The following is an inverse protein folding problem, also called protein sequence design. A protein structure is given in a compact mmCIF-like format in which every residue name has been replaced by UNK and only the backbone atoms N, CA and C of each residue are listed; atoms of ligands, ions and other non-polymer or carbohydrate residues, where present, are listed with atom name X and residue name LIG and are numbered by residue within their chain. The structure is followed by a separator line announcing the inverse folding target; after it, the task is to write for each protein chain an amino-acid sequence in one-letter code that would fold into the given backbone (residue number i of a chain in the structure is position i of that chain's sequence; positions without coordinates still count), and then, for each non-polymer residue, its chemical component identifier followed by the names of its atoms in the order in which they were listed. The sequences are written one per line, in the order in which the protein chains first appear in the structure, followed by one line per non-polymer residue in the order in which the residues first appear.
data_IF_331792696943
#
_entry.id   IF_331792696943
#
_cell.length_a   1.000
_cell.length_b   1.000
_cell.length_c   1.000
_cell.angle_alpha   90.00
_cell.angle_beta   90.00
_cell.angle_gamma   90.00
#
_symmetry.space_group_name_H-M   'P 1'
#
loop_
_entity.id
_entity.type
_entity.pdbx_description
1 polymer ?
#
# COMPACT_ATOMS: atom_id res chain seq x y z
N UNK A 1 -3.65 -8.63 19.61
CA UNK A 1 -4.63 -9.17 18.28
C UNK A 1 -4.42 -8.09 17.15
N UNK A 2 -3.84 -8.70 16.47
CA UNK A 2 -3.79 -8.20 14.88
C UNK A 2 -4.40 -6.68 14.85
N UNK A 3 -3.86 -5.49 14.55
CA UNK A 3 -4.57 -4.68 13.91
C UNK A 3 -5.37 -5.10 12.43
N UNK A 4 -6.95 -4.70 12.50
CA UNK A 4 -7.75 -5.31 12.09
C UNK A 4 -7.30 -4.17 10.49
N UNK A 5 -7.07 -3.21 10.82
CA UNK A 5 -6.75 -2.15 9.68
C UNK A 5 -5.46 -2.33 8.93
N UNK A 6 -4.60 -3.31 9.02
CA UNK A 6 -3.16 -3.48 9.12
C UNK A 6 -3.71 -4.76 8.01
N UNK A 7 -4.64 -5.88 8.44
CA UNK A 7 -4.42 -6.48 6.87
C UNK A 7 -5.82 -5.86 5.83
N UNK A 8 -6.60 -4.93 5.83
CA UNK A 8 -7.18 -3.90 5.22
C UNK A 8 -6.22 -3.30 3.78
N UNK A 9 -4.90 -3.12 4.77
CA UNK A 9 -3.65 -1.90 4.10
C UNK A 9 -3.18 -3.05 3.60
N UNK A 10 -2.89 -4.28 3.82
CA UNK A 10 -2.28 -5.27 3.32
C UNK A 10 -2.67 -5.78 1.60
N UNK A 11 -4.28 -6.20 2.19
CA UNK A 11 -5.24 -6.50 1.15
C UNK A 11 -4.59 -5.48 -0.20
N UNK A 12 -5.01 -4.00 0.29
CA UNK A 12 -5.51 -2.83 -0.80
C UNK A 12 -3.81 -2.53 -1.96
N UNK A 13 -2.70 -2.79 -0.61
CA UNK A 13 -0.99 -2.68 -1.42
C UNK A 13 -0.43 -3.89 -2.07
N UNK A 14 -1.42 -4.93 -1.93
CA UNK A 14 -1.34 -6.03 -2.91
C UNK A 14 -1.79 -5.80 -4.05
N UNK A 15 -3.22 -5.45 -4.53
CA UNK A 15 -3.89 -4.81 -5.61
C UNK A 15 -3.08 -3.77 -5.87
N UNK A 16 -2.71 -2.84 -5.61
CA UNK A 16 -2.00 -1.31 -5.59
C UNK A 16 -0.78 -2.09 -6.54
N UNK A 17 -0.25 -3.16 -5.97
CA UNK A 17 1.24 -3.56 -6.62
C UNK A 17 0.73 -4.44 -7.99
N UNK A 18 -0.11 -5.38 -7.94
CA UNK A 18 -1.00 -5.60 -9.44
C UNK A 18 -1.28 -4.68 -10.35
N UNK A 19 -1.67 -3.65 -10.37
CA UNK A 19 -2.13 -2.63 -10.98
C UNK A 19 -0.71 -2.16 -11.29
N UNK A 20 -0.04 -1.96 -11.02
CA UNK A 20 1.45 -1.83 -10.98
C UNK A 20 2.14 -2.01 -12.33
N UNK A 21 2.02 -3.81 -12.23
CA UNK A 21 3.20 -4.54 -13.23
C UNK A 21 1.91 -4.33 -14.75
N UNK A 22 0.76 -3.80 -14.73
CA UNK A 22 0.13 -3.47 -16.19
C UNK A 22 -0.43 -2.08 -16.61
N UNK A 23 0.66 -1.20 -15.62
CA UNK A 23 0.26 0.12 -15.39
C UNK A 23 0.32 1.13 -16.70
N UNK A 24 0.03 1.82 -17.65
CA UNK A 24 0.09 2.74 -18.56
C UNK A 24 1.11 3.94 -17.97
N UNK A 25 2.03 4.21 -18.84
CA UNK A 25 2.85 5.70 -18.46
C UNK A 25 2.31 6.99 -17.70
N UNK A 26 1.01 6.91 -18.19
CA UNK A 26 0.22 8.40 -17.76
C UNK A 26 -0.64 7.76 -15.95
N UNK A 27 -0.68 6.91 -15.67
CA UNK A 27 -1.05 5.44 -14.19
C UNK A 27 -0.49 5.62 -13.02
N UNK A 28 1.27 5.33 -13.68
CA UNK A 28 2.79 5.04 -12.79
C UNK A 28 3.00 6.23 -11.60
N UNK A 29 2.82 7.83 -12.10
CA UNK A 29 2.26 8.25 -10.80
C UNK A 29 1.83 8.65 -9.74
N UNK A 30 0.45 8.31 -10.14
CA UNK A 30 -1.03 7.92 -9.37
C UNK A 30 -0.35 6.63 -8.41
N UNK A 31 -0.24 5.69 -9.13
CA UNK A 31 -0.21 4.33 -8.82
C UNK A 31 0.88 4.12 -7.84
N UNK A 32 2.18 5.00 -7.99
CA UNK A 32 3.53 5.18 -7.39
C UNK A 32 3.18 6.18 -5.74
N UNK A 33 2.18 7.52 -6.01
CA UNK A 33 1.87 7.64 -4.84
C UNK A 33 0.79 7.05 -4.07
N UNK A 34 0.10 6.22 -4.46
CA UNK A 34 -0.50 5.58 -3.59
C UNK A 34 -0.24 4.45 -2.79
N UNK A 35 1.00 3.61 -4.19
CA UNK A 35 1.99 2.50 -3.33
C UNK A 35 2.59 3.29 -1.96
N UNK A 36 3.14 4.31 -2.05
CA UNK A 36 3.51 5.04 -1.03
C UNK A 36 2.72 5.37 0.22
N UNK A 37 1.69 5.77 0.36
CA UNK A 37 0.13 6.09 1.22
C UNK A 37 0.12 4.75 1.60
N UNK A 38 0.29 4.07 1.45
CA UNK A 38 -0.29 2.62 1.90
C UNK A 38 1.37 1.88 2.62
N UNK A 39 2.82 1.91 2.17
CA UNK A 39 3.67 1.32 2.89
C UNK A 39 3.27 2.54 4.57
N UNK A 40 3.34 3.86 4.03
CA UNK A 40 3.15 4.71 5.15
C UNK A 40 2.08 4.28 6.88
N UNK A 41 0.88 3.80 5.52
CA UNK A 41 0.02 3.38 6.45
C UNK A 41 -0.32 2.05 7.10
N UNK A 42 0.75 1.15 6.55
CA UNK A 42 0.92 -0.02 6.99
C UNK A 42 2.56 0.45 7.65
N UNK A 43 3.41 0.87 7.95
CA UNK A 43 4.45 1.40 9.44
C UNK A 43 4.10 1.98 10.01
N UNK A 44 2.51 2.75 10.30
CA UNK A 44 1.66 3.44 10.98
C UNK A 44 0.89 2.73 11.59
N UNK A 45 0.35 1.51 11.48
CA UNK A 45 -0.27 0.51 11.72
C UNK A 45 0.42 -0.14 12.98
N UNK A 46 1.46 -0.90 12.12
CA UNK A 46 2.86 -1.20 12.72
C UNK A 46 3.79 -0.94 13.89
N UNK A 47 3.42 0.26 14.12
CA UNK A 47 3.76 1.18 15.20
C UNK A 47 4.93 0.79 16.43
N UNK A 48 4.93 -0.97 16.66
CA UNK A 48 6.14 -1.05 17.20
C UNK A 48 7.28 -1.78 16.52
N UNK A 49 7.79 -1.34 15.50
CA UNK A 49 8.80 -1.59 14.68
C UNK A 49 9.64 -0.75 14.50
N UNK A 50 10.59 0.08 15.42
CA UNK A 50 11.28 0.94 16.06
C UNK A 50 12.27 0.16 16.18
#
# INVERSE_FOLDING_TARGET
LRNPYTDVLNLLQVELLKRWQGAAKGDQDLLRHALFLSINGVAAAMQSTG
#
